data_IF_020278127197
#
_entry.id   IF_020278127197
#
_cell.length_a   1.000
_cell.length_b   1.000
_cell.length_c   1.000
_cell.angle_alpha   90.00
_cell.angle_beta   90.00
_cell.angle_gamma   90.00
#
_symmetry.space_group_name_H-M   'P 1'
#
loop_
_entity.id
_entity.type
_entity.pdbx_description
1 polymer ?
#
# COMPACT_ATOMS: atom_id res chain seq x y z
N UNK A 1 7.38 13.60 -5.22
CA UNK A 1 7.04 12.01 -4.37
C UNK A 1 5.85 11.96 -2.98
N UNK A 2 5.41 10.84 -3.85
CA UNK A 2 4.08 10.66 -3.47
C UNK A 2 3.14 9.71 -3.99
N UNK A 3 3.83 8.61 -4.78
CA UNK A 3 2.99 7.76 -5.49
C UNK A 3 1.90 7.34 -4.82
N UNK A 4 0.49 8.42 -5.58
CA UNK A 4 -0.89 7.66 -5.74
C UNK A 4 -0.94 6.39 -6.08
N UNK A 5 -0.24 5.59 -5.80
CA UNK A 5 -0.97 3.83 -6.17
C UNK A 5 -1.94 3.53 -5.01
N UNK A 6 -3.00 3.71 -5.78
CA UNK A 6 -4.45 3.28 -4.80
C UNK A 6 -4.09 1.43 -4.88
N UNK A 7 -3.47 0.97 -3.36
CA UNK A 7 -3.44 -0.09 -3.10
C UNK A 7 -4.96 -1.20 -2.98
N UNK A 8 -5.21 -1.12 -4.46
CA UNK A 8 -6.53 -2.50 -4.51
C UNK A 8 -6.01 -3.27 -3.95
N UNK A 9 -6.43 -3.72 -3.33
CA UNK A 9 -6.13 -5.06 -2.43
C UNK A 9 -6.88 -6.02 -3.55
N UNK A 10 -6.06 -7.42 -3.74
CA UNK A 10 -6.87 -8.13 -4.75
C UNK A 10 -8.01 -9.24 -3.70
N UNK A 11 -8.99 -9.32 -3.84
CA UNK A 11 -10.08 -10.08 -3.07
C UNK A 11 -9.51 -11.35 -3.61
N UNK A 12 -8.96 -12.09 -2.51
CA UNK A 12 -8.66 -13.86 -2.54
C UNK A 12 -9.99 -14.14 -1.41
N UNK A 13 -10.84 -15.04 -2.21
CA UNK A 13 -11.86 -15.51 -1.77
C UNK A 13 -10.73 -16.92 -1.03
N UNK A 14 -11.09 -16.87 0.30
CA UNK A 14 -10.86 -18.17 0.86
C UNK A 14 -12.55 -18.67 1.45
N UNK A 15 -11.96 -20.35 0.92
CA UNK A 15 -13.44 -20.95 1.24
C UNK A 15 -13.68 -20.95 2.42
N UNK A 16 -14.84 -21.50 3.25
CA UNK A 16 -14.94 -21.65 4.77
C UNK A 16 -15.62 -23.24 4.55
N UNK A 17 -14.57 -23.46 5.68
CA UNK A 17 -14.60 -25.04 5.80
C UNK A 17 -15.61 -26.09 6.34
N UNK A 18 -16.80 -25.06 6.55
CA UNK A 18 -17.96 -26.42 7.20
C UNK A 18 -18.87 -26.55 5.98
N UNK A 19 -18.46 -27.17 4.37
CA UNK A 19 -19.33 -28.12 3.87
C UNK A 19 -17.98 -29.00 2.97
N UNK A 20 -17.79 -29.88 3.16
CA UNK A 20 -17.03 -31.00 2.34
C UNK A 20 -16.93 -32.45 3.10
N UNK A 21 -18.48 -32.88 3.81
CA UNK A 21 -18.37 -34.18 3.78
C UNK A 21 -18.34 -35.24 2.26
N UNK A 22 -17.59 -36.25 2.14
CA UNK A 22 -17.56 -37.10 1.43
C UNK A 22 -16.31 -37.49 0.42
N UNK A 23 -15.51 -37.85 0.09
CA UNK A 23 -15.00 -38.79 -0.39
C UNK A 23 -14.20 -37.87 -1.74
N UNK A 24 -12.81 -38.20 -1.66
CA UNK A 24 -11.81 -38.66 -2.91
C UNK A 24 -11.95 -37.78 -3.96
N UNK A 25 -11.34 -37.40 -4.65
CA UNK A 25 -9.82 -37.75 -5.57
C UNK A 25 -9.67 -36.72 -6.55
N UNK A 26 -8.74 -36.28 -7.24
CA UNK A 26 -7.75 -35.06 -7.54
C UNK A 26 -8.16 -34.91 -8.63
N UNK A 27 -7.91 -33.43 -9.11
CA UNK A 27 -7.94 -32.97 -10.73
C UNK A 27 -7.92 -31.57 -10.60
N UNK A 28 -6.54 -31.16 -10.91
CA UNK A 28 -6.18 -30.23 -11.66
C UNK A 28 -4.65 -30.37 -12.01
N UNK A 29 -4.55 -30.05 -12.57
CA UNK A 29 -3.55 -29.42 -14.09
C UNK A 29 -1.45 -29.86 -13.71
N UNK A 30 -1.24 -30.66 -14.65
CA UNK A 30 -0.38 -30.56 -15.31
C UNK A 30 -0.38 -29.39 -16.22
N UNK A 31 0.49 -28.63 -16.19
CA UNK A 31 0.96 -27.51 -17.09
C UNK A 31 2.12 -28.37 -17.50
N UNK A 32 2.77 -28.22 -19.08
CA UNK A 32 3.27 -29.07 -19.70
C UNK A 32 4.69 -28.51 -19.25
N UNK A 33 5.73 -28.89 -18.86
CA UNK A 33 6.96 -28.50 -19.66
C UNK A 33 7.88 -29.51 -18.64
N UNK A 34 8.15 -30.98 -18.78
CA UNK A 34 9.06 -32.25 -18.57
C UNK A 34 9.02 -32.65 -19.66
N UNK A 35 9.88 -32.34 -20.97
CA UNK A 35 10.54 -33.24 -21.75
C UNK A 35 10.66 -34.74 -21.53
N UNK A 36 10.72 -34.95 -22.92
CA UNK A 36 10.63 -36.44 -23.62
C UNK A 36 11.12 -37.63 -23.02
N UNK A 37 11.42 -37.27 -21.88
CA UNK A 37 12.32 -38.65 -21.24
C UNK A 37 12.19 -39.58 -20.39
N UNK A 38 11.37 -39.21 -19.59
CA UNK A 38 10.95 -39.95 -18.07
C UNK A 38 9.97 -41.42 -18.26
N UNK A 39 9.58 -41.27 -19.69
CA UNK A 39 8.36 -42.36 -19.66
C UNK A 39 8.57 -43.42 -19.80
N UNK A 40 9.79 -43.82 -20.25
CA UNK A 40 10.01 -44.87 -20.48
C UNK A 40 10.81 -45.85 -19.56
N UNK A 41 11.35 -44.85 -18.42
CA UNK A 41 12.25 -45.50 -17.00
C UNK A 41 11.33 -46.01 -16.42
N UNK A 42 10.18 -45.63 -15.68
CA UNK A 42 8.72 -45.93 -14.78
C UNK A 42 8.42 -47.24 -14.89
N UNK A 43 8.54 -48.00 -15.95
CA UNK A 43 7.99 -49.12 -16.04
C UNK A 43 8.66 -50.52 -15.46
N UNK A 44 9.95 -50.22 -15.04
CA UNK A 44 10.30 -51.32 -14.45
C UNK A 44 11.23 -51.02 -12.66
N UNK A 45 10.43 -50.17 -12.06
CA UNK A 45 11.18 -49.54 -10.59
C UNK A 45 9.96 -50.81 -9.41
N UNK A 46 10.75 -51.54 -8.76
CA UNK A 46 10.08 -52.34 -7.89
C UNK A 46 9.26 -51.71 -6.79
N UNK A 47 8.06 -52.55 -6.29
CA UNK A 47 6.98 -52.29 -5.42
C UNK A 47 7.46 -50.36 -3.86
N UNK A 48 9.50 -50.91 -4.16
CA UNK A 48 9.65 -50.05 -3.10
C UNK A 48 9.56 -48.32 -3.89
N UNK A 49 9.60 -48.20 -4.74
CA UNK A 49 9.90 -46.82 -5.43
C UNK A 49 8.72 -46.09 -5.68
N UNK A 50 7.12 -46.76 -5.49
CA UNK A 50 5.95 -45.68 -5.63
C UNK A 50 5.85 -45.12 -4.40
N UNK A 51 6.12 -46.08 -3.07
CA UNK A 51 6.05 -45.27 -1.88
C UNK A 51 7.10 -43.84 -1.84
N UNK A 52 8.14 -43.69 -2.33
CA UNK A 52 9.25 -42.93 -2.51
C UNK A 52 9.00 -41.98 -3.51
N UNK A 53 8.22 -41.99 -4.42
CA UNK A 53 7.57 -40.76 -5.47
C UNK A 53 6.37 -40.25 -4.74
N UNK A 54 5.01 -41.16 -4.37
CA UNK A 54 4.00 -40.68 -3.14
C UNK A 54 4.49 -39.68 -1.90
N UNK A 55 5.79 -40.24 -1.33
CA UNK A 55 6.54 -39.43 -0.20
C UNK A 55 6.94 -38.31 -0.63
N UNK A 56 7.89 -38.18 -1.97
CA UNK A 56 8.40 -37.38 -2.71
C UNK A 56 7.02 -36.03 -2.92
N UNK A 57 6.05 -36.29 -3.77
CA UNK A 57 5.01 -36.10 -4.20
C UNK A 57 4.37 -34.88 -2.93
N UNK A 58 3.81 -35.83 -2.00
CA UNK A 58 3.50 -35.15 -0.18
C UNK A 58 4.16 -34.28 0.37
N UNK A 59 5.29 -34.22 -0.21
CA UNK A 59 7.00 -33.60 0.66
C UNK A 59 6.95 -32.17 -0.30
N UNK A 60 6.53 -32.61 -1.48
CA UNK A 60 6.90 -31.49 -2.64
C UNK A 60 5.45 -30.25 -2.35
N UNK A 61 4.49 -31.08 -2.34
CA UNK A 61 3.37 -30.62 -1.73
C UNK A 61 3.50 -29.72 -0.45
N UNK A 62 3.86 -30.41 0.24
CA UNK A 62 4.44 -29.64 1.85
C UNK A 62 4.97 -28.24 1.53
N UNK A 63 6.32 -28.50 0.91
CA UNK A 63 7.26 -27.55 0.51
C UNK A 63 6.61 -26.26 -0.72
N UNK A 64 5.72 -26.72 -1.56
CA UNK A 64 4.95 -26.02 -2.25
C UNK A 64 3.66 -25.20 -1.21
N UNK A 65 2.95 -25.54 -0.17
CA UNK A 65 2.31 -25.12 0.50
C UNK A 65 2.55 -24.22 2.13
N UNK A 66 4.48 -24.99 2.29
CA UNK A 66 5.22 -24.18 3.07
C UNK A 66 5.40 -22.76 2.35
N UNK A 67 5.58 -22.86 0.83
CA UNK A 67 6.38 -21.57 0.37
C UNK A 67 4.95 -20.41 0.40
N UNK A 68 3.67 -21.33 0.02
CA UNK A 68 2.58 -20.50 -0.17
C UNK A 68 1.81 -19.57 1.30
N UNK A 69 2.27 -20.32 2.07
CA UNK A 69 1.96 -20.06 3.68
C UNK A 69 2.75 -19.08 3.54
N UNK A 70 4.04 -18.75 3.91
CA UNK A 70 5.34 -18.39 3.92
C UNK A 70 5.25 -16.85 2.91
N UNK A 71 4.62 -16.81 1.37
CA UNK A 71 3.85 -15.69 0.77
C UNK A 71 2.90 -14.73 1.45
N UNK A 72 1.91 -15.64 2.01
CA UNK A 72 0.54 -15.23 2.36
C UNK A 72 1.30 -14.12 3.79
N UNK A 73 1.43 -15.16 4.55
CA UNK A 73 2.46 -14.57 6.09
C UNK A 73 3.16 -13.23 5.46
N UNK A 74 3.97 -13.04 4.30
CA UNK A 74 4.73 -12.33 3.68
C UNK A 74 4.02 -10.66 3.60
N UNK A 75 3.02 -11.30 2.39
CA UNK A 75 1.83 -10.62 2.25
C UNK A 75 1.00 -9.54 3.10
N UNK A 76 0.97 -10.14 4.42
CA UNK A 76 -0.27 -9.93 5.46
C UNK A 76 1.04 -8.91 6.73
N UNK A 77 1.70 -9.19 6.61
CA UNK A 77 2.44 -8.44 7.65
C UNK A 77 3.07 -7.23 6.88
N UNK A 78 3.81 -7.30 5.62
CA UNK A 78 3.66 -6.09 4.91
C UNK A 78 2.76 -5.28 4.83
N UNK A 79 1.40 -5.52 4.53
CA UNK A 79 0.37 -4.48 4.55
C UNK A 79 0.21 -4.20 5.97
N UNK A 80 0.18 -4.50 7.16
CA UNK A 80 -0.32 -4.39 8.30
C UNK A 80 1.37 -3.31 8.75
N UNK A 81 2.09 -3.64 8.03
CA UNK A 81 3.49 -2.87 8.62
C UNK A 81 3.10 -1.72 8.03
N UNK A 82 2.61 -1.30 6.56
CA UNK A 82 2.40 -0.02 6.18
C UNK A 82 1.01 1.01 6.67
N UNK A 83 -0.03 -0.35 7.29
CA UNK A 83 -1.38 0.92 8.04
C UNK A 83 -0.60 1.16 8.94
N UNK A 84 0.86 0.16 9.94
CA UNK A 84 0.96 0.81 11.35
C UNK A 84 0.87 1.72 11.57
N UNK A 85 2.54 2.37 9.78
CA UNK A 85 3.16 3.34 9.78
C UNK A 85 2.07 4.60 9.13
N UNK A 86 0.92 3.88 8.70
CA UNK A 86 0.38 5.04 7.93
C UNK A 86 -0.82 5.63 9.43
N UNK A 87 -0.95 5.01 10.32
CA UNK A 87 -1.63 5.65 11.63
C UNK A 87 -0.71 6.20 12.59
N UNK A 88 0.77 5.50 12.37
CA UNK A 88 1.62 6.58 13.45
C UNK A 88 1.21 7.45 12.90
N UNK A 89 1.84 7.75 11.60
CA UNK A 89 2.30 9.44 11.08
C UNK A 89 0.89 10.31 10.94
N UNK A 90 -0.31 9.75 10.57
CA UNK A 90 -1.60 10.77 11.54
C UNK A 90 -1.70 10.87 12.76
N UNK A 91 -1.22 10.03 13.87
CA UNK A 91 -1.01 10.49 15.13
C UNK A 91 0.11 11.20 15.64
N UNK A 92 1.20 11.17 14.67
CA UNK A 92 2.57 12.11 15.10
C UNK A 92 2.37 13.83 14.58
N UNK A 93 1.92 13.21 13.51
CA UNK A 93 1.99 14.78 12.58
C UNK A 93 1.07 15.48 12.70
N UNK A 94 -0.45 14.79 12.66
CA UNK A 94 -1.88 15.71 12.14
C UNK A 94 -2.34 15.54 13.93
N UNK A 95 -1.65 15.22 14.52
CA UNK A 95 -2.40 15.05 16.28
C UNK A 95 -0.91 15.86 17.15
N UNK A 96 0.25 15.64 17.48
CA UNK A 96 0.76 15.24 18.36
C UNK A 96 1.40 17.24 17.41
N UNK A 97 2.33 16.61 16.58
CA UNK A 97 2.50 18.39 16.38
C UNK A 97 1.57 19.17 15.80
N UNK A 98 0.78 19.43 15.08
CA UNK A 98 0.17 20.11 15.27
C UNK A 98 -0.86 20.47 16.52
N UNK A 99 -1.38 20.03 17.04
CA UNK A 99 -1.88 20.26 18.38
C UNK A 99 -1.22 20.14 19.85
N UNK A 100 -0.36 19.58 19.97
CA UNK A 100 0.40 19.54 21.40
C UNK A 100 1.51 19.78 21.55
N UNK A 101 2.76 19.66 20.59
CA UNK A 101 3.91 20.23 20.56
C UNK A 101 4.24 20.52 18.71
N UNK A 102 4.08 22.34 18.57
CA UNK A 102 4.26 22.61 17.11
C UNK A 102 5.78 22.83 17.15
N UNK A 103 6.73 22.85 18.33
CA UNK A 103 7.92 22.65 17.81
C UNK A 103 9.02 21.69 17.91
N UNK A 104 7.78 20.58 17.44
CA UNK A 104 8.84 19.43 18.35
C UNK A 104 9.69 18.70 17.41
N UNK A 105 11.16 18.65 18.50
CA UNK A 105 12.06 17.85 17.62
C UNK A 105 12.29 16.46 16.60
N UNK A 106 12.88 16.38 16.07
CA UNK A 106 12.71 15.08 14.85
C UNK A 106 13.35 13.54 15.81
N UNK A 107 14.05 13.78 17.24
CA UNK A 107 13.77 12.64 18.43
C UNK A 107 12.74 12.64 18.80
N UNK A 108 12.05 13.59 19.36
CA UNK A 108 10.40 13.50 20.24
C UNK A 108 9.56 12.92 18.86
N UNK A 109 9.67 12.89 17.82
CA UNK A 109 8.54 12.99 16.84
C UNK A 109 8.28 11.41 16.56
N UNK A 110 10.28 10.68 16.11
CA UNK A 110 9.82 9.46 16.12
C UNK A 110 10.01 8.59 17.71
N UNK A 111 9.89 8.90 19.05
CA UNK A 111 9.71 8.67 19.91
C UNK A 111 7.84 8.86 20.55
N UNK A 112 7.65 9.48 19.90
CA UNK A 112 5.92 8.95 19.37
C UNK A 112 5.21 8.63 18.25
N UNK A 113 5.98 8.28 17.54
CA UNK A 113 5.52 7.57 16.40
C UNK A 113 5.44 6.04 16.90
N UNK A 114 6.95 5.55 17.16
CA UNK A 114 7.37 4.33 17.94
C UNK A 114 5.97 3.99 19.07
N UNK A 115 5.97 4.81 19.93
CA UNK A 115 4.73 4.55 20.79
C UNK A 115 3.48 4.47 20.91
N UNK A 116 2.84 5.04 19.34
CA UNK A 116 1.97 4.84 18.32
C UNK A 116 1.52 3.69 18.19
N UNK A 117 2.77 3.00 17.17
CA UNK A 117 2.92 1.81 16.29
C UNK A 117 2.41 0.68 17.62
N UNK A 118 3.67 0.70 18.88
CA UNK A 118 3.15 -0.29 19.69
C UNK A 118 1.96 0.08 20.36
N UNK A 119 0.99 1.09 20.46
CA UNK A 119 -0.23 0.74 20.80
C UNK A 119 -1.49 0.66 20.13
N UNK A 120 -1.50 1.12 18.87
CA UNK A 120 -2.22 0.41 17.79
C UNK A 120 -2.34 -0.43 17.48
N UNK A 121 -0.98 -1.35 17.00
CA UNK A 121 -0.47 -2.82 17.08
C UNK A 121 -1.10 -4.06 18.22
N UNK A 122 -0.72 -3.16 19.38
CA UNK A 122 -1.41 -4.06 20.47
C UNK A 122 -2.93 -4.18 20.35
N UNK A 123 -3.79 -2.65 20.13
CA UNK A 123 -4.75 -2.49 20.35
C UNK A 123 -5.82 -3.28 19.05
N UNK A 124 -4.91 -3.29 17.71
CA UNK A 124 -5.45 -4.43 16.75
C UNK A 124 -5.25 -5.65 17.39
N UNK A 125 -4.17 -6.32 17.90
CA UNK A 125 -4.46 -7.87 17.88
C UNK A 125 -4.91 -8.40 18.69
N UNK A 126 -5.37 -7.14 19.93
CA UNK A 126 -6.53 -7.04 20.97
C UNK A 126 -7.65 -7.79 20.07
N UNK A 127 -8.25 -6.55 19.41
CA UNK A 127 -9.60 -6.22 18.82
C UNK A 127 -9.88 -7.56 17.70
N UNK A 128 -8.36 -7.74 17.26
CA UNK A 128 -8.69 -9.48 16.35
C UNK A 128 -8.77 -10.42 17.17
N UNK A 129 -8.59 -10.64 18.29
CA UNK A 129 -8.96 -11.98 18.78
C UNK A 129 -10.20 -11.87 19.44
N UNK A 130 -10.62 -10.89 19.95
CA UNK A 130 -12.05 -10.37 20.21
C UNK A 130 -13.10 -10.94 19.15
N UNK A 131 -12.60 -10.37 18.35
CA UNK A 131 -13.70 -10.82 16.77
C UNK A 131 -13.69 -12.45 16.33
N UNK A 132 -12.54 -12.82 16.84
CA UNK A 132 -12.19 -14.20 15.91
C UNK A 132 -13.22 -15.12 17.51
N UNK A 133 -13.12 -14.39 18.12
CA UNK A 133 -13.64 -15.15 19.39
C UNK A 133 -15.49 -15.04 19.29
N UNK A 134 -15.43 -13.99 18.72
CA UNK A 134 -17.25 -13.37 18.68
C UNK A 134 -18.02 -14.17 17.64
N UNK A 135 -17.00 -15.08 16.89
CA UNK A 135 -17.65 -15.81 15.56
C UNK A 135 -17.91 -14.65 14.14
N UNK A 136 -16.75 -13.48 14.42
CA UNK A 136 -17.59 -12.73 13.44
C UNK A 136 -16.80 -13.00 11.74
N UNK A 137 -17.52 -13.25 10.67
CA UNK A 137 -16.86 -13.51 9.43
C UNK A 137 -16.51 -12.46 8.63
N UNK A 138 -15.46 -12.92 7.83
CA UNK A 138 -14.44 -12.03 7.28
C UNK A 138 -15.55 -11.21 5.88
N UNK A 139 -16.66 -11.99 5.71
CA UNK A 139 -17.50 -10.97 4.96
C UNK A 139 -18.48 -10.03 5.98
N UNK A 140 -18.60 -10.35 7.06
CA UNK A 140 -19.47 -9.41 8.04
C UNK A 140 -18.62 -8.04 8.17
N UNK A 141 -17.12 -8.42 8.51
CA UNK A 141 -16.32 -7.34 8.79
C UNK A 141 -16.22 -6.60 7.18
N UNK A 142 -16.08 -7.27 6.24
CA UNK A 142 -15.92 -6.25 5.00
C UNK A 142 -17.37 -5.46 4.48
N UNK A 143 -18.53 -5.86 4.67
CA UNK A 143 -19.55 -5.16 4.86
C UNK A 143 -20.04 -3.77 6.03
N UNK A 144 -19.59 -3.78 6.88
CA UNK A 144 -19.56 -3.65 8.04
C UNK A 144 -18.33 -2.14 7.74
N UNK A 145 -17.75 -2.32 7.39
CA UNK A 145 -16.35 -1.33 7.29
C UNK A 145 -16.96 -0.31 6.15
N UNK A 146 -17.50 -0.34 5.15
CA UNK A 146 -18.86 0.36 4.19
C UNK A 146 -19.60 1.35 5.11
N UNK A 147 -20.23 0.74 6.26
CA UNK A 147 -21.53 1.63 7.04
C UNK A 147 -20.95 2.17 7.59
N UNK A 148 -19.45 1.89 8.13
CA UNK A 148 -18.66 3.02 9.00
C UNK A 148 -18.16 3.57 8.62
N UNK A 149 -17.38 3.42 7.19
CA UNK A 149 -16.08 4.37 6.43
C UNK A 149 -16.92 5.12 5.64
N UNK A 150 -17.74 4.31 4.87
CA UNK A 150 -18.71 4.83 3.61
C UNK A 150 -18.90 6.20 3.14
N UNK A 151 -19.61 6.37 4.74
CA UNK A 151 -19.84 7.97 4.18
C UNK A 151 -18.79 9.14 4.44
N UNK A 152 -17.49 9.21 4.31
CA UNK A 152 -16.42 9.95 4.26
C UNK A 152 -16.13 9.76 2.14
N UNK A 153 -16.32 8.77 1.82
CA UNK A 153 -16.15 8.73 0.05
C UNK A 153 -16.70 10.10 -0.13
N UNK A 154 -17.87 10.10 -0.37
CA UNK A 154 -18.10 11.48 -1.59
C UNK A 154 -17.64 12.26 -0.91
N UNK A 155 -17.76 12.86 0.53
CA UNK A 155 -17.16 14.50 0.66
C UNK A 155 -15.52 15.00 0.27
N UNK A 156 -15.07 13.54 0.30
CA UNK A 156 -13.83 13.33 -0.23
C UNK A 156 -13.18 13.73 -1.66
N UNK A 157 -14.67 13.23 -2.26
CA UNK A 157 -14.20 13.21 -3.75
C UNK A 157 -14.60 14.58 -3.89
N UNK A 158 -15.66 15.47 -3.18
CA UNK A 158 -15.84 16.56 -3.48
C UNK A 158 -14.85 17.73 -2.47
N UNK A 159 -14.34 17.68 -2.08
CA UNK A 159 -13.12 18.61 -1.41
C UNK A 159 -12.01 18.62 -2.70
N UNK A 160 -12.03 17.26 -3.47
CA UNK A 160 -10.85 17.39 -4.72
C UNK A 160 -11.42 17.62 -5.71
N UNK A 161 -13.01 17.41 -6.69
CA UNK A 161 -12.87 17.86 -7.24
C UNK A 161 -13.95 19.19 -7.71
N UNK A 162 -14.46 19.33 -6.49
CA UNK A 162 -15.87 20.57 -6.62
C UNK A 162 -14.49 22.15 -5.49
N UNK A 163 -14.69 22.78 -6.92
CA UNK A 163 -14.09 23.87 -6.28
C UNK A 163 -14.82 24.99 -5.20
N UNK A 164 -16.12 24.64 -5.09
CA UNK A 164 -16.73 24.96 -4.21
C UNK A 164 -16.99 24.10 -2.93
N UNK A 165 -16.68 23.57 -2.71
CA UNK A 165 -16.80 22.93 -1.95
C UNK A 165 -16.66 23.48 -0.18
N UNK A 166 -17.27 23.14 1.16
CA UNK A 166 -17.32 23.91 1.99
C UNK A 166 -16.96 22.94 3.28
N UNK A 167 -15.39 23.44 3.76
CA UNK A 167 -15.11 22.76 5.12
C UNK A 167 -16.19 22.41 6.14
N UNK A 168 -17.15 23.17 6.09
CA UNK A 168 -18.19 23.21 7.38
C UNK A 168 -18.83 21.31 6.77
N UNK A 169 -19.17 21.57 5.69
CA UNK A 169 -19.97 19.98 4.51
C UNK A 169 -19.50 19.14 4.74
N UNK A 170 -17.68 19.81 4.94
CA UNK A 170 -16.86 18.11 4.83
C UNK A 170 -16.57 17.36 6.31
N UNK A 171 -16.89 18.12 6.97
CA UNK A 171 -17.09 17.68 8.23
C UNK A 171 -18.51 16.73 8.40
N UNK A 172 -19.64 17.61 8.52
CA UNK A 172 -20.81 17.32 8.59
C UNK A 172 -21.40 16.17 8.15
N UNK A 173 -20.92 16.03 6.53
CA UNK A 173 -21.15 14.69 6.07
C UNK A 173 -20.73 13.71 6.71
N UNK A 174 -19.91 13.77 6.23
CA UNK A 174 -19.11 11.87 6.90
C UNK A 174 -19.60 11.71 8.57
N UNK A 175 -20.35 12.30 9.35
CA UNK A 175 -20.69 12.37 10.62
C UNK A 175 -22.08 12.26 10.68
N UNK A 176 -22.56 12.55 10.06
CA UNK A 176 -24.47 12.49 9.51
C UNK A 176 -24.43 11.48 9.20
N UNK A 177 -23.74 11.15 7.66
CA UNK A 177 -23.62 9.88 7.25
C UNK A 177 -23.49 8.98 8.37
N UNK A 178 -22.21 8.64 8.40
CA UNK A 178 -22.17 7.78 9.89
C UNK A 178 -23.57 7.33 10.77
N UNK A 179 -23.44 7.93 11.34
CA UNK A 179 -24.96 7.89 12.52
C UNK A 179 -26.46 7.48 11.32
N UNK A 180 -26.63 8.43 10.07
CA UNK A 180 -27.61 8.24 9.82
C UNK A 180 -27.48 6.32 8.90
N UNK A 181 -26.09 6.00 8.51
CA UNK A 181 -26.04 4.51 8.31
C UNK A 181 -26.17 3.41 9.24
N UNK A 182 -25.89 3.96 10.18
CA UNK A 182 -25.46 2.56 11.53
C UNK A 182 -27.25 2.90 11.99
N UNK A 183 -27.90 4.02 12.09
CA UNK A 183 -29.21 3.87 12.59
C UNK A 183 -30.19 3.03 11.02
N UNK A 184 -29.70 3.28 10.36
CA UNK A 184 -30.53 2.27 8.80
C UNK A 184 -30.39 1.09 8.95
N UNK A 185 -28.58 0.73 8.97
CA UNK A 185 -28.41 -0.83 9.43
C UNK A 185 -29.02 -1.30 10.15
N UNK A 186 -28.97 -1.18 11.68
CA UNK A 186 -29.92 -1.33 12.71
C UNK A 186 -31.34 -1.23 12.74
N UNK A 187 -31.41 -0.11 12.40
CA UNK A 187 -33.44 -0.63 12.21
C UNK A 187 -34.12 -1.27 10.88
N UNK A 188 -33.14 -1.29 10.09
CA UNK A 188 -33.58 -2.41 8.77
C UNK A 188 -33.28 -3.59 9.46
N UNK A 189 -32.48 -4.38 10.09
CA UNK A 189 -32.00 -5.53 10.81
C UNK A 189 -33.41 -6.23 11.77
N UNK A 190 -33.55 -4.87 12.76
CA UNK A 190 -34.83 -5.03 13.55
C UNK A 190 -36.13 -4.50 12.46
N UNK A 191 -36.66 -4.41 11.71
CA UNK A 191 -37.42 -3.95 10.79
C UNK A 191 -37.93 -5.85 10.05
N UNK A 192 -36.89 -6.52 9.25
CA UNK A 192 -36.71 -7.21 8.43
C UNK A 192 -36.41 -8.73 9.24
N UNK A 193 -36.30 -8.53 10.61
CA UNK A 193 -35.79 -9.95 11.06
C UNK A 193 -36.53 -9.86 12.73
N UNK A 194 -36.84 -8.74 12.95
CA UNK A 194 -37.30 -9.02 14.60
C UNK A 194 -36.28 -8.60 15.73
N UNK A 195 -35.16 -9.41 15.17
CA UNK A 195 -33.44 -9.03 16.48
C UNK A 195 -32.64 -8.51 15.82
N UNK A 196 -31.52 -7.98 16.49
CA UNK A 196 -30.43 -7.45 16.20
C UNK A 196 -29.16 -8.20 17.08
N UNK A 197 -28.55 -9.42 16.04
CA UNK A 197 -27.67 -10.21 16.63
C UNK A 197 -26.75 -10.51 15.20
N UNK A 198 -25.20 -10.92 14.94
CA UNK A 198 -24.14 -11.27 14.33
C UNK A 198 -25.23 -11.82 12.97
N UNK A 199 -25.78 -12.58 13.04
CA UNK A 199 -26.40 -13.65 12.07
C UNK A 199 -27.26 -12.59 11.27
N UNK A 200 -28.15 -11.87 11.88
CA UNK A 200 -29.27 -10.85 11.25
C UNK A 200 -28.44 -9.32 10.23
N UNK A 201 -27.67 -8.97 11.36
CA UNK A 201 -27.08 -7.71 11.03
C UNK A 201 -26.18 -7.95 9.97
N UNK A 202 -25.41 -9.44 9.76
CA UNK A 202 -24.43 -9.99 8.39
C UNK A 202 -25.44 -10.29 7.58
N UNK A 203 -27.13 -10.38 6.89
CA UNK A 203 -27.79 -10.01 6.02
C UNK A 203 -27.26 -8.93 4.38
N UNK A 204 -27.53 -9.12 3.54
CA UNK A 204 -27.24 -8.58 2.54
C UNK A 204 -28.19 -7.23 2.64
N UNK A 205 -29.09 -7.67 2.68
CA UNK A 205 -30.31 -6.33 2.90
C UNK A 205 -29.84 -5.25 4.10
N UNK A 206 -29.91 -5.70 5.15
CA UNK A 206 -29.60 -4.71 6.25
C UNK A 206 -28.40 -3.72 5.76
N UNK A 207 -27.09 -4.96 5.54
CA UNK A 207 -25.81 -4.17 5.15
C UNK A 207 -25.76 -3.40 3.91
N UNK A 208 -26.67 -3.52 2.75
CA UNK A 208 -26.67 -2.89 1.67
C UNK A 208 -27.69 -1.75 2.39
N UNK A 209 -28.56 -1.62 3.10
CA UNK A 209 -29.37 -0.54 3.15
C UNK A 209 -28.64 0.48 4.06
N UNK A 210 -27.94 -0.06 4.93
CA UNK A 210 -26.89 0.99 6.05
C UNK A 210 -25.63 1.53 4.30
N UNK A 211 -24.79 0.71 3.92
CA UNK A 211 -23.90 1.27 3.43
C UNK A 211 -24.56 2.14 2.65
N UNK A 212 -26.13 2.23 1.88
CA UNK A 212 -26.01 2.88 0.47
C UNK A 212 -26.74 4.30 0.92
N UNK A 213 -27.20 4.19 2.67
CA UNK A 213 -27.32 5.55 3.20
C UNK A 213 -26.17 6.00 3.72
N UNK A 214 -24.94 5.18 4.02
CA UNK A 214 -24.05 6.24 5.09
C UNK A 214 -23.35 7.07 4.01
N UNK A 215 -23.41 6.43 2.55
CA UNK A 215 -22.44 6.71 1.11
C UNK A 215 -23.30 8.10 0.89
N UNK A 216 -24.58 8.21 0.41
CA UNK A 216 -25.36 8.79 -0.31
C UNK A 216 -25.78 10.34 0.49
N UNK A 217 -26.35 9.97 1.99
CA UNK A 217 -26.36 11.28 2.75
C UNK A 217 -25.15 11.72 3.24
N UNK A 218 -24.32 11.18 3.61
CA UNK A 218 -22.51 11.69 3.59
C UNK A 218 -22.20 12.89 2.62
N UNK A 219 -22.84 12.06 1.14
CA UNK A 219 -22.80 13.44 0.34
C UNK A 219 -23.98 13.83 -0.45
N UNK A 220 -24.93 13.85 0.63
CA UNK A 220 -25.93 14.47 0.41
C UNK A 220 -25.76 15.99 1.29
N UNK A 221 -25.95 15.60 2.28
CA UNK A 221 -24.86 16.45 3.39
C UNK A 221 -23.89 18.04 2.86
N UNK A 222 -23.03 17.14 2.45
CA UNK A 222 -21.95 17.89 1.97
C UNK A 222 -22.37 18.82 0.97
N UNK A 223 -22.67 18.70 0.03
CA UNK A 223 -23.68 18.99 -1.23
C UNK A 223 -24.43 20.18 -0.87
N UNK A 224 -25.36 20.02 0.02
CA UNK A 224 -26.28 20.76 0.52
C UNK A 224 -25.46 22.01 1.00
N UNK A 225 -24.83 21.83 2.00
CA UNK A 225 -23.37 22.62 2.42
C UNK A 225 -23.17 23.69 1.76
N UNK A 226 -22.62 22.73 0.75
CA UNK A 226 -21.70 23.44 -0.27
C UNK A 226 -22.54 24.35 -1.28
N UNK A 227 -23.96 24.30 -1.26
CA UNK A 227 -24.48 24.77 -2.22
C UNK A 227 -24.86 26.21 -1.05
N UNK A 228 -25.47 25.91 0.01
CA UNK A 228 -26.22 26.68 0.62
C UNK A 228 -24.77 27.95 1.27
N UNK A 229 -23.18 27.31 1.39
CA UNK A 229 -22.26 28.66 1.46
C UNK A 229 -21.06 28.19 0.67
N UNK A 230 -21.18 27.86 -0.29
CA UNK A 230 -19.97 27.69 -1.17
C UNK A 230 -18.60 28.31 -0.65
N UNK A 231 -17.70 27.43 -0.61
CA UNK A 231 -16.16 28.29 -0.27
C UNK A 231 -15.45 27.85 -1.58
N UNK A 232 -14.78 28.91 -2.13
CA UNK A 232 -13.56 28.82 -3.20
C UNK A 232 -12.55 28.84 -2.57
N UNK A 233 -12.07 27.42 -1.47
CA UNK A 233 -10.86 26.91 -1.40
C UNK A 233 -9.62 27.23 -2.31
N UNK A 234 -8.37 28.18 -1.94
CA UNK A 234 -7.45 27.98 -2.93
C UNK A 234 -5.88 27.55 -2.33
N UNK A 235 -5.52 26.70 -3.34
CA UNK A 235 -4.37 25.47 -2.58
C UNK A 235 -3.41 26.03 -2.16
N UNK A 236 -2.99 27.31 -1.98
CA UNK A 236 -1.74 28.11 -1.57
C UNK A 236 -1.17 27.91 -0.39
N UNK A 237 -2.39 27.59 0.03
CA UNK A 237 -1.86 27.17 1.92
C UNK A 237 -1.70 25.93 2.58
N UNK A 238 -2.07 24.83 1.54
CA UNK A 238 -1.46 23.72 1.85
C UNK A 238 -0.11 23.45 1.24
N UNK A 239 0.27 24.03 -0.05
CA UNK A 239 1.86 24.56 -0.15
C UNK A 239 2.91 24.75 0.55
N UNK A 240 2.23 25.73 1.65
CA UNK A 240 2.90 26.12 2.81
C UNK A 240 3.02 25.10 4.05
N UNK A 241 2.74 23.88 3.87
CA UNK A 241 2.37 22.98 5.04
C UNK A 241 3.76 22.76 5.36
N UNK A 242 4.62 22.96 6.49
CA UNK A 242 5.81 22.78 6.68
C UNK A 242 6.43 21.15 6.91
N UNK A 243 6.60 20.20 5.83
CA UNK A 243 6.95 19.23 6.21
C UNK A 243 8.10 19.26 6.73
N UNK A 244 8.35 18.44 8.20
CA UNK A 244 9.25 18.40 9.12
C UNK A 244 10.73 17.95 8.70
N UNK A 245 10.69 17.23 7.53
CA UNK A 245 11.41 16.83 6.79
C UNK A 245 11.77 17.60 5.33
N UNK A 246 12.39 18.67 4.99
CA UNK A 246 12.24 19.13 4.05
C UNK A 246 13.49 18.23 3.45
N UNK A 247 13.57 17.35 2.67
CA UNK A 247 13.48 16.38 1.31
C UNK A 247 13.54 17.29 0.48
N UNK A 248 14.62 18.09 -0.02
CA UNK A 248 14.60 18.61 -1.06
C UNK A 248 14.09 18.09 -2.19
N UNK A 249 12.88 18.30 -2.76
CA UNK A 249 12.08 16.82 -3.84
C UNK A 249 13.28 16.96 -5.19
N UNK A 250 14.32 16.16 -5.13
CA UNK A 250 14.91 16.08 -6.58
C UNK A 250 14.32 15.92 -7.78
N UNK A 251 12.74 16.13 -7.90
CA UNK A 251 12.23 16.09 -8.86
C UNK A 251 12.74 17.06 -9.79
N UNK A 252 13.03 16.54 -11.18
CA UNK A 252 13.68 18.08 -12.03
C UNK A 252 12.29 18.89 -12.11
N UNK A 253 12.16 20.59 -12.11
CA UNK A 253 11.16 21.29 -12.31
C UNK A 253 10.58 21.56 -13.08
N UNK A 254 11.43 20.47 -14.38
CA UNK A 254 10.53 20.18 -15.54
C UNK A 254 9.26 19.73 -15.55
N UNK A 255 9.26 18.29 -14.28
CA UNK A 255 8.17 17.15 -13.86
C UNK A 255 7.04 18.12 -13.93
N UNK A 256 7.01 19.27 -12.89
CA UNK A 256 5.87 19.98 -12.39
C UNK A 256 5.32 21.19 -13.22
N UNK A 257 5.62 21.19 -15.02
CA UNK A 257 5.07 21.87 -15.70
C UNK A 257 3.80 21.69 -15.87
N UNK A 258 3.35 22.54 -15.90
CA UNK A 258 1.53 22.53 -16.44
C UNK A 258 1.26 21.96 -17.29
N UNK A 259 2.03 22.24 -18.65
CA UNK A 259 1.46 21.20 -19.22
C UNK A 259 1.18 19.53 -19.25
N UNK A 260 2.10 18.91 -18.62
CA UNK A 260 2.76 17.87 -18.67
C UNK A 260 1.39 17.59 -17.78
N UNK A 261 1.46 18.51 -16.25
CA UNK A 261 0.42 18.30 -15.55
C UNK A 261 -1.25 18.29 -16.29
N UNK A 262 -1.64 19.06 -16.77
CA UNK A 262 -2.69 18.82 -17.96
C UNK A 262 -2.99 17.77 -18.69
N UNK A 263 -1.49 17.25 -19.47
CA UNK A 263 -1.44 16.15 -19.96
C UNK A 263 -1.70 14.69 -19.06
N UNK A 264 -1.30 14.55 -17.95
CA UNK A 264 -1.53 13.68 -17.23
C UNK A 264 -3.15 13.58 -16.91
N UNK A 265 -3.35 14.66 -16.02
CA UNK A 265 -4.75 14.66 -15.55
C UNK A 265 -5.92 14.22 -16.94
N UNK A 266 -5.48 14.82 -18.04
CA UNK A 266 -6.58 14.28 -19.19
C UNK A 266 -6.83 12.49 -19.46
N UNK A 267 -5.01 12.29 -19.22
CA UNK A 267 -4.80 10.57 -19.15
C UNK A 267 -5.68 9.87 -18.36
N UNK A 268 -5.69 10.47 -16.64
CA UNK A 268 -6.14 9.76 -15.82
C UNK A 268 -7.76 9.65 -15.60
N UNK A 269 -8.12 11.22 -15.94
CA UNK A 269 -9.84 11.33 -16.08
C UNK A 269 -10.30 10.27 -17.02
N UNK A 270 -9.21 10.18 -18.40
CA UNK A 270 -10.16 9.49 -19.00
C UNK A 270 -10.38 8.06 -19.17
N UNK A 271 -9.49 7.75 -18.66
CA UNK A 271 -9.07 6.12 -18.39
C UNK A 271 -9.80 5.91 -16.91
N UNK A 272 -9.68 6.60 -15.95
CA UNK A 272 -10.62 6.68 -15.04
C UNK A 272 -12.10 6.41 -15.19
N UNK A 273 -12.83 7.20 -15.72
CA UNK A 273 -14.02 7.25 -15.87
C UNK A 273 -14.62 6.19 -16.99
N UNK A 274 -13.80 5.76 -17.69
CA UNK A 274 -14.04 4.49 -18.80
C UNK A 274 -14.01 3.26 -17.81
N UNK A 275 -12.91 2.85 -16.66
CA UNK A 275 -12.94 2.08 -16.19
C UNK A 275 -14.08 1.75 -14.96
N UNK A 276 -14.27 3.26 -14.64
CA UNK A 276 -15.30 2.99 -13.79
C UNK A 276 -16.79 2.98 -14.41
N UNK A 277 -16.97 3.22 -15.44
CA UNK A 277 -18.28 2.91 -16.07
C UNK A 277 -18.08 1.69 -16.60
N UNK A 278 -17.19 0.98 -16.93
CA UNK A 278 -17.04 -0.48 -17.23
C UNK A 278 -17.34 -1.30 -15.98
N UNK A 279 -16.10 -1.28 -14.67
CA UNK A 279 -16.90 -2.00 -13.35
C UNK A 279 -17.84 -1.93 -12.82
N UNK A 280 -18.62 -0.58 -13.18
CA UNK A 280 -19.30 -0.43 -12.25
C UNK A 280 -21.19 -0.67 -12.49
N UNK A 281 -21.02 0.12 -13.75
CA UNK A 281 -22.00 -0.18 -14.64
C UNK A 281 -22.52 -1.11 -15.52
N UNK A 282 -21.29 -0.89 -16.65
CA UNK A 282 -21.77 -2.51 -17.80
C UNK A 282 -20.92 -3.95 -17.26
N UNK A 283 -20.32 -4.04 -15.72
CA UNK A 283 -20.21 -5.03 -15.37
C UNK A 283 -20.76 -6.08 -14.59
N UNK A 284 -21.91 -5.44 -14.04
CA UNK A 284 -22.81 -5.44 -13.24
C UNK A 284 -24.16 -5.68 -14.21
N UNK A 285 -24.48 -5.02 -15.06
CA UNK A 285 -25.94 -5.52 -16.27
C UNK A 285 -25.44 -6.49 -16.47
N UNK A 286 -24.10 -6.66 -17.01
CA UNK A 286 -24.24 -8.00 -17.73
C UNK A 286 -24.50 -9.13 -17.25
N UNK A 287 -23.81 -9.15 -15.93
CA UNK A 287 -23.94 -9.84 -15.50
C UNK A 287 -25.93 -10.40 -14.57
N UNK A 288 -26.18 -9.37 -14.66
CA UNK A 288 -27.83 -9.78 -13.89
C UNK A 288 -29.11 -10.58 -14.66
N UNK A 289 -28.54 -10.81 -16.17
CA UNK A 289 -29.42 -11.39 -17.07
C UNK A 289 -29.38 -13.16 -16.56
N UNK A 290 -27.87 -13.23 -16.07
CA UNK A 290 -27.55 -14.48 -15.82
C UNK A 290 -28.22 -14.99 -14.76
N UNK A 291 -28.62 -14.75 -13.64
CA UNK A 291 -29.81 -15.22 -12.32
C UNK A 291 -28.68 -15.83 -11.44
N UNK A 292 -29.35 -16.91 -11.14
CA UNK A 292 -28.24 -18.24 -10.43
C UNK A 292 -27.37 -18.92 -11.18
N UNK A 293 -25.88 -18.29 -11.21
CA UNK A 293 -24.82 -19.16 -11.98
C UNK A 293 -24.88 -20.62 -11.70
N UNK A 294 -24.79 -20.88 -12.85
CA UNK A 294 -24.71 -22.42 -13.24
C UNK A 294 -23.21 -22.52 -12.63
N UNK A 295 -22.98 -23.88 -12.75
CA UNK A 295 -21.69 -23.94 -12.53
C UNK A 295 -20.22 -23.77 -13.83
N UNK A 296 -20.78 -24.02 -14.82
CA UNK A 296 -20.14 -23.33 -15.92
C UNK A 296 -19.59 -22.16 -15.38
N UNK A 297 -20.35 -21.59 -15.49
CA UNK A 297 -20.51 -19.82 -15.74
C UNK A 297 -19.34 -19.46 -14.39
N UNK A 298 -20.42 -20.48 -12.77
CA UNK A 298 -19.08 -19.73 -12.06
C UNK A 298 -17.28 -20.14 -12.56
N UNK A 299 -17.54 -21.49 -12.86
CA UNK A 299 -15.93 -21.75 -13.16
C UNK A 299 -15.15 -20.71 -13.86
N UNK A 300 -15.58 -20.52 -15.31
CA UNK A 300 -15.86 -19.51 -15.98
C UNK A 300 -15.29 -17.94 -15.57
N UNK A 301 -15.62 -17.36 -14.44
CA UNK A 301 -15.59 -16.10 -13.86
C UNK A 301 -14.48 -16.55 -12.65
N UNK A 302 -14.45 -17.56 -12.44
CA UNK A 302 -13.44 -17.88 -11.39
C UNK A 302 -11.96 -18.01 -12.09
N UNK A 303 -11.57 -18.30 -13.29
CA UNK A 303 -11.38 -18.55 -14.13
C UNK A 303 -10.44 -17.04 -14.15
N UNK A 304 -11.09 -16.17 -14.92
CA UNK A 304 -11.04 -14.52 -15.03
C UNK A 304 -10.57 -14.44 -14.20
N UNK A 305 -11.03 -14.17 -12.57
CA UNK A 305 -10.55 -14.04 -11.08
C UNK A 305 -9.08 -14.17 -11.27
N UNK A 306 -8.20 -15.32 -11.53
CA UNK A 306 -7.05 -16.07 -11.33
C UNK A 306 -6.20 -15.39 -12.34
N UNK A 307 -6.82 -15.54 -13.89
CA UNK A 307 -5.91 -14.69 -14.68
C UNK A 307 -5.65 -13.50 -14.28
N UNK A 308 -6.62 -12.53 -13.83
CA UNK A 308 -6.46 -11.15 -13.67
C UNK A 308 -5.42 -11.15 -12.53
N UNK A 309 -5.62 -11.86 -11.36
CA UNK A 309 -4.74 -11.98 -10.01
C UNK A 309 -3.00 -11.79 -10.53
N UNK A 310 -3.56 -13.18 -11.49
CA UNK A 310 -1.59 -13.75 -11.69
C UNK A 310 -1.08 -12.36 -12.59
N UNK A 311 -1.93 -11.98 -13.51
CA UNK A 311 -1.03 -11.10 -14.51
C UNK A 311 -0.92 -9.52 -13.71
N UNK A 312 -1.86 -9.34 -12.80
CA UNK A 312 -1.97 -7.88 -12.00
C UNK A 312 -0.25 -8.58 -11.05
N UNK A 313 0.09 -9.23 -10.25
CA UNK A 313 0.76 -9.95 -9.80
C UNK A 313 2.18 -9.50 -10.46
N UNK A 314 2.06 -10.26 -11.79
CA UNK A 314 3.37 -10.37 -12.51
C UNK A 314 3.74 -8.65 -12.99
N UNK A 315 2.92 -8.01 -13.31
CA UNK A 315 3.14 -6.87 -13.21
C UNK A 315 3.18 -5.74 -12.52
N UNK A 316 3.23 -5.75 -10.52
CA UNK A 316 3.38 -5.24 -9.41
C UNK A 316 4.70 -5.80 -9.37
N UNK A 317 5.39 -7.07 -9.48
CA UNK A 317 6.16 -7.40 -9.49
C UNK A 317 7.80 -7.01 -10.71
N UNK A 318 7.22 -6.91 -11.81
CA UNK A 318 8.10 -6.93 -12.96
C UNK A 318 8.68 -5.37 -13.40
N UNK A 319 7.53 -4.69 -13.03
CA UNK A 319 7.53 -3.17 -13.43
C UNK A 319 8.37 -2.41 -12.45
N UNK A 320 8.30 -2.54 -11.20
CA UNK A 320 9.56 -1.96 -9.99
C UNK A 320 10.81 -2.09 -10.60
N UNK A 321 10.81 -3.49 -11.09
CA UNK A 321 12.03 -4.08 -11.48
C UNK A 321 13.03 -3.88 -12.73
N UNK A 322 11.96 -3.69 -13.94
CA UNK A 322 12.43 -2.93 -14.83
C UNK A 322 12.79 -1.06 -15.08
N UNK A 323 11.93 -0.77 -13.88
CA UNK A 323 12.17 0.94 -14.38
C UNK A 323 13.87 1.02 -13.22
N UNK A 324 13.79 0.16 -12.27
CA UNK A 324 14.70 0.41 -11.38
C UNK A 324 16.01 -0.09 -11.73
N UNK A 325 16.10 -1.12 -12.94
CA UNK A 325 17.29 -1.71 -13.78
C UNK A 325 18.59 -0.56 -13.91
N UNK A 326 18.22 0.20 -14.46
CA UNK A 326 19.61 1.20 -14.56
C UNK A 326 20.03 1.65 -13.45
N UNK A 327 19.31 1.30 -12.49
CA UNK A 327 20.10 2.08 -10.98
C UNK A 327 20.56 1.30 -10.02
N UNK A 328 19.98 -0.29 -10.01
CA UNK A 328 20.42 -1.44 -9.89
C UNK A 328 21.80 -2.12 -10.45
N UNK A 329 21.86 -1.50 -11.86
CA UNK A 329 23.08 -1.99 -12.65
C UNK A 329 23.98 -0.18 -12.17
N UNK A 330 24.06 0.84 -11.80
CA UNK A 330 25.05 1.60 -11.59
C UNK A 330 25.19 1.60 -9.97
N UNK A 331 24.61 1.02 -8.74
CA UNK A 331 24.98 0.44 -8.02
C UNK A 331 25.73 -0.78 -7.60
N UNK A 332 25.43 -2.06 -8.75
CA UNK A 332 26.20 -3.25 -8.89
C UNK A 332 27.64 -2.85 -9.62
N UNK A 333 27.79 -1.71 -10.23
CA UNK A 333 28.94 -1.40 -11.21
C UNK A 333 29.56 -0.52 -10.39
N UNK A 334 28.72 0.38 -9.31
CA UNK A 334 29.68 1.47 -8.43
C UNK A 334 30.02 0.39 -7.14
N UNK A 335 29.47 -0.43 -6.48
CA UNK A 335 29.96 -2.14 -5.80
C UNK A 335 31.05 -2.18 -5.83
N UNK A 336 31.59 -2.75 -7.59
CA UNK A 336 32.74 -3.42 -7.69
C UNK A 336 33.69 -2.60 -8.16
N UNK A 337 33.15 -1.43 -8.80
CA UNK A 337 34.35 -0.41 -8.88
C UNK A 337 35.10 0.59 -7.94
N UNK A 338 34.17 1.20 -6.67
CA UNK A 338 34.83 1.50 -5.63
C UNK A 338 35.73 1.06 -4.72
N UNK A 339 35.32 -0.31 -4.85
CA UNK A 339 36.67 -1.10 -4.19
C UNK A 339 37.88 -1.15 -4.76
N UNK A 340 38.22 -1.24 -6.13
CA UNK A 340 39.36 -0.94 -7.28
C UNK A 340 39.95 0.61 -6.93
N UNK A 341 39.08 1.46 -7.13
CA UNK A 341 38.90 2.86 -6.96
C UNK A 341 39.82 3.54 -5.70
N UNK A 342 39.28 2.78 -4.29
CA UNK A 342 39.92 3.11 -3.15
C UNK A 342 41.30 2.49 -3.17
N UNK A 343 41.68 1.19 -3.19
CA UNK A 343 42.28 0.59 -3.58
C UNK A 343 43.80 1.56 -4.51
N UNK A 344 43.37 1.81 -5.73
CA UNK A 344 44.29 2.77 -6.68
C UNK A 344 44.37 4.11 -5.76
N UNK A 345 43.80 4.67 -4.83
CA UNK A 345 43.66 5.67 -4.18
C UNK A 345 44.62 5.86 -3.15
N UNK A 346 44.43 4.33 -2.46
CA UNK A 346 45.30 4.40 -1.26
C UNK A 346 46.85 3.75 -2.24
N UNK A 347 46.72 3.29 -3.05
CA UNK A 347 48.13 3.47 -3.32
C UNK A 347 49.35 4.50 -4.04
N UNK A 348 48.13 5.68 -4.77
CA UNK A 348 48.49 6.65 -5.10
C UNK A 348 48.96 7.88 -4.01
N UNK A 349 48.20 7.41 -2.60
CA UNK A 349 48.60 8.41 -1.35
C UNK A 349 49.82 8.02 -0.71
N UNK A 350 49.93 6.79 -0.77
CA UNK A 350 51.31 5.83 -0.06
C UNK A 350 52.20 6.41 -0.73
N UNK A 351 52.44 6.19 -2.50
CA UNK A 351 53.34 6.85 -3.47
C UNK A 351 53.62 8.76 -3.19
N UNK A 352 52.56 9.05 -2.59
CA UNK A 352 52.67 10.60 -2.78
C UNK A 352 53.47 11.01 -1.20
N UNK A 353 52.69 10.24 -0.15
CA UNK A 353 53.87 9.93 0.87
C UNK A 353 55.35 9.74 1.17
N UNK A 354 55.75 8.73 0.66
CA UNK A 354 56.72 8.49 0.13
C UNK A 354 57.44 9.51 -0.45
N UNK A 355 57.48 10.25 -1.22
CA UNK A 355 57.87 11.11 -2.01
C UNK A 355 58.41 12.35 -1.30
N UNK A 356 57.25 12.99 -0.39
CA UNK A 356 57.10 14.23 0.35
C UNK A 356 58.18 13.88 1.29
N UNK A 357 58.35 12.70 2.37
CA UNK A 357 59.40 11.86 2.94
C UNK A 357 60.46 12.21 2.48
N UNK A 358 60.61 11.82 1.20
CA UNK A 358 62.63 11.63 0.18
C UNK A 358 62.23 13.24 0.70
N UNK A 359 61.69 14.16 -0.05
CA UNK A 359 62.05 15.44 -0.26
C UNK A 359 61.64 16.75 0.64
N UNK A 360 62.49 16.69 1.67
CA UNK A 360 62.52 17.58 2.82
C UNK A 360 61.99 19.40 2.78
N UNK A 361 62.03 19.70 1.19
CA UNK A 361 61.86 20.24 0.84
C UNK A 361 60.43 20.34 0.29
N UNK A 362 59.77 19.51 -0.49
CA UNK A 362 58.62 19.12 -0.50
C UNK A 362 57.37 18.91 0.86
N UNK A 363 58.02 18.55 1.74
CA UNK A 363 57.42 18.60 3.01
C UNK A 363 57.00 19.89 3.81
N UNK A 364 58.19 20.77 3.66
CA UNK A 364 57.95 22.01 3.75
C UNK A 364 56.79 23.34 3.24
N UNK A 365 56.68 22.79 2.26
CA UNK A 365 55.69 23.51 1.15
C UNK A 365 54.01 22.57 1.27
N UNK A 366 54.51 21.44 1.76
CA UNK A 366 52.86 20.74 1.64
C UNK A 366 52.54 21.32 3.34
N UNK A 367 53.20 21.53 4.46
CA UNK A 367 52.81 22.42 5.52
C UNK A 367 52.53 23.34 5.66
N UNK A 368 53.19 24.27 4.13
CA UNK A 368 52.40 26.28 4.46
C UNK A 368 50.85 25.79 3.60
N UNK A 369 51.20 25.09 2.53
CA UNK A 369 49.66 25.04 1.77
C UNK A 369 48.93 24.62 2.85
N UNK A 370 48.79 23.61 3.86
CA UNK A 370 47.70 23.20 4.35
C UNK A 370 47.83 24.22 5.69
N UNK A 371 48.19 24.80 5.95
CA UNK A 371 48.20 25.75 7.00
C UNK A 371 47.60 27.40 6.59
N UNK A 372 47.61 27.46 5.07
CA UNK A 372 46.77 28.44 4.30
C UNK A 372 45.37 27.71 3.89
N UNK A 373 45.48 26.85 3.90
CA UNK A 373 44.00 25.88 3.53
C UNK A 373 43.23 26.11 5.15
N UNK A 374 43.57 25.63 6.20
CA UNK A 374 42.82 26.34 7.61
C UNK A 374 42.85 27.53 7.57
N UNK A 375 43.81 28.35 7.35
CA UNK A 375 43.48 29.43 7.28
C UNK A 375 42.24 30.64 6.69
N UNK A 376 42.30 30.01 5.52
CA UNK A 376 40.86 29.67 4.49
C UNK A 376 39.34 28.60 5.27
N UNK A 377 39.37 28.28 5.65
CA UNK A 377 38.68 27.30 6.22
C UNK A 377 38.16 28.03 7.66
N UNK A 378 39.20 28.18 8.64
CA UNK A 378 38.83 29.27 9.52
C UNK A 378 38.31 30.52 9.27
N UNK A 379 38.44 31.34 7.89
CA UNK A 379 37.69 32.49 8.02
C UNK A 379 36.47 32.37 7.12
N UNK A 380 36.10 31.38 6.01
CA UNK A 380 35.05 30.87 5.48
C UNK A 380 33.60 30.86 6.45
N UNK A 381 34.21 29.97 8.21
CA UNK A 381 33.25 29.22 9.12
C UNK A 381 33.00 30.75 10.19
N UNK A 382 33.88 32.03 10.00
CA UNK A 382 33.56 33.26 10.50
C UNK A 382 32.79 34.23 9.83
N UNK A 383 32.60 33.76 8.18
CA UNK A 383 31.33 34.71 7.73
C UNK A 383 30.30 34.02 7.68
N UNK A 384 29.95 32.59 7.75
CA UNK A 384 28.81 31.67 7.93
C UNK A 384 28.17 31.90 9.20
N UNK A 385 29.11 32.44 10.36
CA UNK A 385 28.29 33.23 11.57
C UNK A 385 27.85 34.07 11.61
N UNK A 386 28.36 34.86 10.34
CA UNK A 386 27.85 36.75 10.51
C UNK A 386 26.42 36.97 9.65
N UNK A 387 25.63 36.09 9.37
CA UNK A 387 24.67 36.21 8.63
C UNK A 387 23.67 36.39 9.45
N UNK A 388 22.74 37.68 9.63
CA UNK A 388 21.57 38.09 10.35
C UNK A 388 20.41 36.77 10.66
#
# INVERSE_FOLDING_TARGET
MGNCCSYSVPMLLFLDKHYCNCHASPWWLCCGQCTHWSQHLCCKLSYTSRRCCLYFSRRAEGYFLGQLYSFCHRAVTSAGSSELIAVSSLCTYDIYHMYINPNATGKQILRVSRAAVLGFGGLMGILAVILNKAGVSLGWMYLAMGVFIGSAVIPIAFMLLWKRANAFGAILGPVIGCFLGIITWLGVTKAEYGRVDLDTTGRNGPMLAGNLVSILTGGAVHAVCSFLRPQNYDWETTKKISVVEKEKSELPYVELKEEKLASARRWIIKWGVCFTFVILVLWPLLTLPAGQFNKGYFTFWAVIAIAWGTIASAVIIAMPLIESWKTIQCVARGMFTNDRLMENFEELNSKLQAIILAIPEAERIYLLEKEKDKKEEDALDRDQIAVP
#
